data_IF_473859971904
#
_entry.id   IF_473859971904
#
_cell.length_a   1.000
_cell.length_b   1.000
_cell.length_c   1.000
_cell.angle_alpha   90.00
_cell.angle_beta   90.00
_cell.angle_gamma   90.00
#
_symmetry.space_group_name_H-M   'P 1'
#
loop_
_entity.id
_entity.type
_entity.pdbx_description
1 polymer ?
#
# COMPACT_ATOMS: atom_id res chain seq x y z
N UNK A 1 -28.53 -18.05 -43.17
CA UNK A 1 -27.65 -16.87 -43.38
C UNK A 1 -27.83 -15.75 -41.53
N UNK A 2 -27.74 -16.57 -40.95
CA UNK A 2 -27.68 -16.19 -39.33
C UNK A 2 -26.34 -16.83 -38.25
N UNK A 3 -25.86 -17.91 -38.58
CA UNK A 3 -24.42 -18.14 -37.71
C UNK A 3 -23.12 -17.06 -38.00
N UNK A 4 -23.21 -16.47 -38.74
CA UNK A 4 -22.13 -15.79 -38.62
C UNK A 4 -22.29 -14.27 -38.18
N UNK A 5 -23.55 -13.74 -37.43
CA UNK A 5 -23.45 -12.49 -36.26
C UNK A 5 -23.31 -12.64 -35.27
N UNK A 6 -23.31 -14.16 -34.78
CA UNK A 6 -22.65 -14.24 -33.62
C UNK A 6 -21.67 -14.21 -33.26
N UNK A 7 -20.59 -14.73 -34.55
CA UNK A 7 -18.66 -14.27 -34.45
C UNK A 7 -18.82 -12.67 -34.31
N UNK A 8 -19.65 -12.15 -34.94
CA UNK A 8 -18.93 -10.13 -35.20
C UNK A 8 -19.39 -9.56 -33.67
N UNK A 9 -20.24 -10.45 -32.86
CA UNK A 9 -20.43 -9.38 -31.55
C UNK A 9 -19.04 -9.95 -30.56
N UNK A 10 -19.19 -11.00 -30.58
CA UNK A 10 -17.77 -11.55 -29.99
C UNK A 10 -16.48 -10.70 -30.04
N UNK A 11 -16.14 -10.33 -31.39
CA UNK A 11 -14.92 -9.90 -32.28
C UNK A 11 -14.92 -7.84 -31.34
N UNK A 12 -16.38 -7.72 -31.10
CA UNK A 12 -16.69 -6.05 -30.69
C UNK A 12 -16.42 -5.95 -29.56
N UNK A 13 -16.44 -6.91 -28.71
CA UNK A 13 -16.00 -7.06 -26.83
C UNK A 13 -14.52 -7.12 -26.49
N UNK A 14 -13.83 -6.90 -27.15
CA UNK A 14 -12.42 -7.01 -27.19
C UNK A 14 -11.77 -5.45 -27.34
N UNK A 15 -12.81 -4.60 -27.32
CA UNK A 15 -12.04 -2.92 -27.13
C UNK A 15 -12.38 -2.25 -26.18
N UNK A 16 -13.02 -2.95 -25.13
CA UNK A 16 -13.69 -1.86 -23.94
C UNK A 16 -12.37 -2.19 -22.78
N UNK A 17 -11.47 -2.29 -22.68
CA UNK A 17 -10.18 -1.72 -21.85
C UNK A 17 -9.80 -0.67 -21.65
N UNK A 18 -11.06 -0.15 -21.56
CA UNK A 18 -10.37 1.66 -20.55
C UNK A 18 -9.46 1.07 -19.10
N UNK A 19 -8.43 0.75 -19.42
CA UNK A 19 -7.36 0.79 -17.90
C UNK A 19 -7.16 2.13 -17.76
N UNK A 20 -8.15 2.58 -16.37
CA UNK A 20 -8.00 3.56 -15.45
C UNK A 20 -6.66 3.78 -14.77
N UNK A 21 -5.66 3.79 -15.33
CA UNK A 21 -4.44 4.13 -14.17
C UNK A 21 -4.99 5.55 -13.70
N UNK A 22 -5.04 5.74 -12.57
CA UNK A 22 -5.66 6.81 -12.14
C UNK A 22 -4.63 7.35 -11.20
N UNK A 23 -3.81 8.88 -11.93
CA UNK A 23 -2.91 9.34 -11.49
C UNK A 23 -2.72 9.42 -9.85
N UNK A 24 -1.80 9.43 -9.08
CA UNK A 24 -1.86 9.72 -7.92
C UNK A 24 -2.72 11.39 -7.83
N UNK A 25 -3.07 11.03 -6.69
CA UNK A 25 -3.82 13.07 -5.53
C UNK A 25 -2.84 13.77 -5.81
N UNK A 26 -3.28 14.46 -6.87
CA UNK A 26 -2.64 15.96 -7.30
C UNK A 26 -3.51 17.21 -6.09
N UNK A 27 -2.58 17.40 -5.20
CA UNK A 27 -3.19 18.75 -4.74
C UNK A 27 -2.18 20.09 -5.07
N UNK A 28 -3.02 21.20 -5.48
CA UNK A 28 -2.38 22.17 -6.07
C UNK A 28 -1.98 23.25 -4.83
N UNK A 29 -0.95 23.36 -4.87
CA UNK A 29 -0.29 24.70 -3.68
C UNK A 29 0.52 25.37 -4.24
N UNK A 30 -0.22 27.10 -4.14
CA UNK A 30 -0.09 28.34 -5.16
C UNK A 30 1.02 28.51 -5.84
N UNK A 31 0.22 29.47 -6.59
CA UNK A 31 0.52 30.30 -8.03
C UNK A 31 1.57 30.98 -7.90
N UNK A 32 2.38 30.78 -8.25
CA UNK A 32 3.99 31.72 -8.36
C UNK A 32 4.49 31.45 -9.69
N UNK A 33 4.37 32.45 -10.84
CA UNK A 33 4.53 32.75 -12.02
C UNK A 33 4.70 31.22 -13.17
N UNK A 34 3.59 31.17 -13.68
CA UNK A 34 3.47 30.40 -15.04
C UNK A 34 4.75 28.84 -14.86
N UNK A 35 4.96 28.22 -14.13
CA UNK A 35 5.28 26.82 -14.12
C UNK A 35 4.84 26.19 -12.85
N UNK A 36 3.41 25.12 -13.20
CA UNK A 36 2.79 24.44 -12.24
C UNK A 36 4.16 23.77 -11.61
N UNK A 37 4.11 23.98 -9.81
CA UNK A 37 5.37 23.25 -9.11
C UNK A 37 4.46 21.55 -8.86
N UNK A 38 5.05 20.64 -9.46
CA UNK A 38 3.76 19.46 -8.68
C UNK A 38 4.66 18.64 -7.60
N UNK A 39 4.00 19.13 -6.51
CA UNK A 39 4.67 18.25 -5.18
C UNK A 39 3.86 16.93 -5.19
N UNK A 40 4.71 16.17 -5.25
CA UNK A 40 4.12 14.25 -5.42
C UNK A 40 4.66 14.52 -3.25
N UNK A 41 3.07 14.47 -2.78
CA UNK A 41 3.52 14.66 -1.51
C UNK A 41 4.01 13.21 -1.01
N UNK A 42 4.35 12.03 -1.34
CA UNK A 42 5.02 10.82 -0.96
C UNK A 42 6.47 11.27 -1.17
N UNK A 43 6.78 11.65 -2.00
CA UNK A 43 8.40 11.95 -1.84
C UNK A 43 8.63 12.89 -1.35
N UNK A 44 7.42 13.85 -0.43
CA UNK A 44 7.98 15.39 -0.07
C UNK A 44 7.86 14.69 1.80
N UNK A 45 7.10 13.10 1.85
CA UNK A 45 6.97 12.45 3.04
C UNK A 45 8.42 11.92 3.32
N UNK A 46 9.01 11.52 2.08
CA UNK A 46 10.29 10.18 2.60
C UNK A 46 11.23 11.37 2.55
N UNK A 47 11.23 12.29 1.99
CA UNK A 47 12.45 13.35 2.10
C UNK A 47 12.11 13.48 3.69
N UNK A 48 11.17 13.74 4.29
CA UNK A 48 11.06 14.34 5.78
C UNK A 48 11.44 13.19 6.35
N UNK A 49 10.99 12.16 5.99
CA UNK A 49 11.66 10.81 6.71
C UNK A 49 13.01 10.61 6.91
N UNK A 50 13.89 10.95 5.88
CA UNK A 50 15.12 10.90 5.50
C UNK A 50 15.70 11.90 6.00
N UNK A 51 15.24 13.01 6.36
CA UNK A 51 15.48 13.85 7.19
C UNK A 51 15.56 14.12 8.90
N UNK A 52 15.31 12.25 8.96
CA UNK A 52 15.20 11.81 10.76
C UNK A 52 13.81 12.10 11.32
N UNK A 53 12.82 12.51 10.63
CA UNK A 53 11.43 12.66 11.35
C UNK A 53 10.48 11.67 11.34
N UNK A 54 10.33 10.52 12.46
CA UNK A 54 9.69 9.34 12.32
C UNK A 54 8.59 9.58 13.17
N UNK A 55 7.58 9.51 12.57
CA UNK A 55 5.81 8.97 12.75
C UNK A 55 5.36 7.78 12.01
N UNK A 56 4.42 7.06 13.06
CA UNK A 56 3.47 6.13 12.75
C UNK A 56 2.63 6.58 11.77
N UNK A 57 1.97 7.62 11.66
CA UNK A 57 1.24 8.21 10.49
C UNK A 57 2.13 8.50 9.71
N UNK A 58 2.92 9.12 9.26
CA UNK A 58 3.99 9.49 7.87
C UNK A 58 4.58 7.81 7.71
N UNK A 59 4.74 7.18 8.26
CA UNK A 59 5.19 5.95 7.61
C UNK A 59 3.93 4.71 6.87
N UNK A 60 2.44 4.95 7.90
CA UNK A 60 1.61 4.36 7.31
C UNK A 60 1.15 5.05 6.14
N UNK A 61 1.41 6.52 5.88
CA UNK A 61 0.58 7.30 4.60
C UNK A 61 1.68 6.90 3.23
N UNK A 62 3.05 6.60 3.88
CA UNK A 62 3.99 6.43 2.84
C UNK A 62 4.08 4.89 1.91
N UNK A 63 4.03 3.91 3.30
CA UNK A 63 3.83 2.86 2.98
C UNK A 63 2.53 2.50 2.21
N UNK A 64 1.39 2.57 2.76
CA UNK A 64 0.05 2.53 1.96
C UNK A 64 0.08 3.04 0.74
N UNK A 65 0.32 4.42 0.75
CA UNK A 65 0.75 4.72 -0.83
C UNK A 65 1.46 4.06 -1.85
N UNK A 66 2.25 3.34 -1.60
CA UNK A 66 3.23 2.28 -2.27
C UNK A 66 2.46 1.51 -2.69
N UNK A 67 2.00 0.54 -1.21
CA UNK A 67 1.31 -1.14 -1.22
C UNK A 67 0.10 -0.26 -2.44
N UNK A 68 -0.91 0.37 -1.92
CA UNK A 68 -1.83 0.92 -3.00
C UNK A 68 -1.87 0.83 -4.19
N UNK A 69 -0.49 1.55 -5.14
CA UNK A 69 0.07 1.47 -6.03
C UNK A 69 0.80 -0.14 -6.75
N UNK A 70 0.61 -1.06 -5.84
CA UNK A 70 1.52 -2.23 -5.98
C UNK A 70 2.84 -2.02 -6.24
N UNK A 71 3.33 -0.93 -5.57
CA UNK A 71 5.17 -1.13 -5.34
C UNK A 71 5.73 -1.68 -3.83
N UNK A 72 5.05 -2.75 -3.73
CA UNK A 72 5.49 -3.15 -2.91
C UNK A 72 7.19 -3.42 -2.09
N UNK A 73 7.66 -2.86 -2.84
CA UNK A 73 9.43 -3.28 -2.68
C UNK A 73 9.50 -2.02 -1.64
N UNK A 74 9.16 -0.71 -2.08
CA UNK A 74 8.87 0.53 -1.10
C UNK A 74 7.93 0.48 -0.50
N UNK A 75 6.85 -0.19 -0.24
CA UNK A 75 6.23 -0.33 0.69
C UNK A 75 6.25 -1.31 1.41
N UNK A 76 7.15 -2.45 1.34
CA UNK A 76 7.74 -3.21 2.64
C UNK A 76 9.34 -1.92 3.17
N UNK A 77 9.53 -1.50 2.29
CA UNK A 77 10.71 -1.01 3.64
C UNK A 77 10.03 0.17 4.44
N UNK A 78 8.98 1.10 3.43
CA UNK A 78 8.46 1.70 4.37
C UNK A 78 7.64 1.04 5.89
N UNK A 79 6.69 0.29 6.07
CA UNK A 79 6.50 -0.49 6.69
C UNK A 79 7.33 -1.10 7.70
N UNK A 80 9.00 -1.59 7.29
CA UNK A 80 9.50 -1.99 8.23
C UNK A 80 9.95 -0.88 9.05
N UNK A 81 10.06 0.33 8.89
CA UNK A 81 9.93 1.56 9.68
C UNK A 81 9.19 1.42 9.91
N UNK A 82 7.71 1.50 10.48
CA UNK A 82 6.94 1.61 11.09
C UNK A 82 6.69 0.49 12.08
N UNK A 83 7.07 -0.63 11.98
CA UNK A 83 6.72 -1.96 12.53
C UNK A 83 8.19 -1.91 13.77
N UNK A 84 9.50 -1.19 13.35
CA UNK A 84 10.51 -0.63 14.29
C UNK A 84 9.85 0.14 15.31
N UNK A 85 9.10 0.68 14.77
CA UNK A 85 8.36 1.63 16.17
C UNK A 85 7.73 1.04 17.20
N UNK A 86 7.65 -0.53 17.53
CA UNK A 86 7.06 -1.24 18.19
C UNK A 86 5.84 -0.84 18.87
N UNK A 87 5.19 0.04 18.05
CA UNK A 87 3.82 0.36 18.46
C UNK A 87 2.56 -0.53 17.95
N UNK A 88 1.43 -0.52 18.73
CA UNK A 88 0.36 -1.88 18.62
C UNK A 88 -0.21 -1.10 17.36
N UNK A 89 -0.10 -1.97 16.35
CA UNK A 89 -0.73 -1.44 14.57
C UNK A 89 -2.11 -2.48 14.73
N UNK A 90 -2.94 -2.06 13.86
CA UNK A 90 -4.21 -3.06 13.75
C UNK A 90 -3.43 -4.01 12.81
N UNK A 91 -4.45 -4.75 12.34
CA UNK A 91 -4.32 -6.47 11.96
C UNK A 91 -4.12 -6.26 10.27
N UNK A 92 -4.58 -4.88 9.72
CA UNK A 92 -4.35 -4.67 7.90
C UNK A 92 -2.68 -4.68 8.21
N UNK A 93 -2.11 -3.77 8.77
CA UNK A 93 -0.67 -3.57 8.33
C UNK A 93 0.11 -4.77 8.39
N UNK A 94 0.20 -5.97 9.93
CA UNK A 94 0.79 -7.04 9.10
C UNK A 94 0.34 -7.97 7.60
N UNK A 95 -0.70 -8.39 7.84
CA UNK A 95 -0.78 -8.41 6.39
C UNK A 95 -0.34 -7.95 4.84
N UNK A 96 -0.13 -6.29 5.05
CA UNK A 96 -0.21 -5.45 4.01
C UNK A 96 1.68 -5.86 3.75
N UNK A 97 2.24 -5.33 5.55
CA UNK A 97 4.20 -6.02 5.15
C UNK A 97 4.30 -7.48 4.99
N UNK A 98 3.63 -8.31 5.63
CA UNK A 98 4.12 -9.49 4.85
C UNK A 98 3.87 -10.25 3.44
N UNK A 99 2.69 -9.28 2.82
CA UNK A 99 2.43 -9.52 1.34
C UNK A 99 3.06 -9.10 0.63
N UNK A 100 4.13 -7.82 1.05
CA UNK A 100 5.10 -6.59 0.79
C UNK A 100 6.64 -7.33 1.20
N UNK A 101 6.54 -8.13 2.16
CA UNK A 101 7.46 -8.67 1.89
C UNK A 101 7.96 -10.30 1.18
N UNK A 102 6.91 -11.00 1.07
CA UNK A 102 6.72 -11.83 0.04
C UNK A 102 6.80 -11.56 -1.40
N UNK A 103 6.09 -10.41 -1.84
CA UNK A 103 6.42 -9.84 -3.28
C UNK A 103 8.30 -10.10 -3.10
N UNK A 104 8.60 -9.20 -2.70
CA UNK A 104 10.60 -9.00 -2.57
C UNK A 104 10.96 -10.41 -2.07
N UNK A 105 10.31 -11.82 -2.13
CA UNK A 105 10.97 -12.90 -1.43
C UNK A 105 11.48 -13.13 -0.53
N UNK A 106 11.06 -12.26 0.47
CA UNK A 106 11.29 -12.13 2.18
C UNK A 106 10.41 -12.80 2.66
N UNK A 107 9.97 -14.23 2.19
CA UNK A 107 9.07 -15.25 2.53
C UNK A 107 9.00 -15.79 4.30
N UNK A 108 10.65 -15.58 4.92
CA UNK A 108 10.55 -16.23 6.48
C UNK A 108 10.22 -15.37 7.09
N UNK A 109 10.22 -13.57 6.65
CA UNK A 109 10.11 -12.25 7.61
C UNK A 109 8.49 -12.47 7.04
N UNK A 110 8.05 -12.56 6.12
CA UNK A 110 6.70 -12.46 5.92
C UNK A 110 6.01 -13.45 6.62
N UNK A 111 6.39 -14.48 7.26
CA UNK A 111 5.62 -15.27 8.11
C UNK A 111 5.50 -15.05 9.35
N UNK A 112 7.03 -14.42 9.53
CA UNK A 112 6.63 -14.11 11.18
C UNK A 112 6.22 -13.05 11.34
N UNK A 113 6.24 -11.97 10.59
CA UNK A 113 5.09 -11.00 10.94
C UNK A 113 3.16 -11.75 11.28
N UNK A 114 3.55 -12.52 10.39
CA UNK A 114 1.88 -13.00 11.00
C UNK A 114 1.58 -13.88 11.52
N UNK A 115 2.79 -14.40 12.42
CA UNK A 115 2.63 -15.19 13.14
C UNK A 115 2.35 -14.21 14.39
N UNK A 116 3.07 -13.42 14.74
CA UNK A 116 3.26 -11.72 15.16
C UNK A 116 1.69 -11.69 15.68
N UNK A 117 1.28 -11.71 14.30
CA UNK A 117 -0.60 -11.17 14.39
C UNK A 117 -1.29 -12.25 15.00
N UNK A 118 -0.74 -13.73 14.54
CA UNK A 118 -1.50 -14.92 15.55
C UNK A 118 -1.59 -14.76 16.89
N UNK A 119 -0.33 -14.40 17.66
CA UNK A 119 -0.04 -14.64 18.69
C UNK A 119 -0.44 -13.39 19.48
N UNK A 120 -0.75 -12.39 18.62
CA UNK A 120 -1.74 -10.94 19.65
C UNK A 120 -2.77 -11.03 19.08
N UNK A 121 -3.71 -11.77 18.83
CA UNK A 121 -5.03 -11.84 18.59
C UNK A 121 -5.46 -12.99 19.99
N UNK A 122 -4.69 -14.31 20.15
CA UNK A 122 -4.64 -15.43 21.00
C UNK A 122 -4.68 -14.56 22.07
N UNK A 123 -3.80 -13.66 22.16
CA UNK A 123 -3.28 -12.91 23.90
C UNK A 123 -4.76 -11.90 24.15
N UNK A 124 -5.37 -11.28 22.84
CA UNK A 124 -6.36 -10.24 23.03
C UNK A 124 -7.74 -11.40 23.53
N UNK A 125 -7.72 -12.18 22.81
CA UNK A 125 -9.02 -12.89 23.69
C UNK A 125 -8.42 -13.59 24.78
N UNK A 126 -7.42 -14.18 25.34
CA UNK A 126 -7.30 -14.74 26.57
C UNK A 126 -7.80 -13.32 27.83
N UNK A 127 -7.48 -12.25 27.38
CA UNK A 127 -7.38 -10.77 28.26
C UNK A 127 -9.06 -10.22 28.64
N UNK A 128 -9.91 -10.40 26.97
CA UNK A 128 -10.92 -10.32 27.32
C UNK A 128 -12.05 -11.84 28.33
N UNK A 129 -11.27 -13.03 28.37
CA UNK A 129 -12.04 -13.81 29.08
C UNK A 129 -11.64 -13.82 30.46
N UNK A 130 -10.43 -13.12 30.74
CA UNK A 130 -10.00 -12.41 32.43
C UNK A 130 -11.00 -11.39 32.79
N UNK A 131 -11.97 -10.84 31.65
CA UNK A 131 -12.43 -9.88 32.78
C UNK A 131 -14.00 -10.02 32.82
#
# INVERSE_FOLDING_TARGET
>A
MKKNTFFCIILISLVYFKGNAQDSKLFITEKTSDKYVYVDVIKTYERIAEKGYKSADLFKKIGDSYYLNADFGNAAKWYCELFAMGINLEPEYYHQYSKSLAFIGQNDIAHEILEKLKQKSRLLHEKKNRK
#
